data_IF_288125889061
#
_entry.id   IF_288125889061
#
_cell.length_a   1.000
_cell.length_b   1.000
_cell.length_c   1.000
_cell.angle_alpha   90.00
_cell.angle_beta   90.00
_cell.angle_gamma   90.00
#
_symmetry.space_group_name_H-M   'P 1'
#
loop_
_entity.id
_entity.type
_entity.pdbx_description
1 polymer ?
#
# COMPACT_ATOMS: atom_id res chain seq x y z
N UNK A 1 13.09 -35.91 58.08
CA UNK A 1 12.19 -35.91 57.48
C UNK A 1 12.37 -35.28 55.86
N UNK A 2 12.14 -35.86 55.22
CA UNK A 2 12.43 -35.28 53.77
C UNK A 2 11.73 -33.63 53.03
N UNK A 3 11.88 -32.68 53.28
CA UNK A 3 10.86 -31.88 52.56
C UNK A 3 11.59 -31.23 51.25
N UNK A 4 10.56 -31.22 49.63
CA UNK A 4 11.07 -31.38 48.29
C UNK A 4 11.40 -29.99 48.05
N UNK A 5 12.68 -30.11 47.08
CA UNK A 5 12.69 -29.47 46.17
C UNK A 5 11.34 -28.56 44.97
N UNK A 6 10.94 -27.43 45.51
CA UNK A 6 9.89 -26.47 44.30
C UNK A 6 10.72 -25.81 43.79
N UNK A 7 10.57 -26.19 41.87
CA UNK A 7 11.33 -25.77 40.41
C UNK A 7 10.30 -25.48 40.58
N UNK A 8 10.30 -23.28 40.44
CA UNK A 8 9.86 -22.95 39.79
C UNK A 8 10.12 -22.90 38.38
N UNK A 9 9.59 -23.08 37.35
CA UNK A 9 9.79 -23.17 36.18
C UNK A 9 9.03 -21.66 36.00
N UNK A 10 9.68 -20.43 35.59
CA UNK A 10 8.89 -19.51 35.34
C UNK A 10 8.64 -19.31 33.80
N UNK A 11 7.81 -20.23 33.18
CA UNK A 11 7.98 -19.94 31.72
C UNK A 11 7.16 -18.02 31.23
N UNK A 12 8.30 -17.68 30.92
CA UNK A 12 8.56 -16.37 30.18
C UNK A 12 7.37 -16.70 28.98
N UNK A 13 6.12 -16.14 29.07
CA UNK A 13 5.60 -15.86 27.97
C UNK A 13 6.02 -15.09 26.84
N UNK A 14 7.27 -15.25 25.96
CA UNK A 14 6.99 -14.60 25.06
C UNK A 14 5.73 -13.84 23.82
N UNK A 15 5.40 -13.08 24.53
CA UNK A 15 3.90 -12.20 23.66
C UNK A 15 4.14 -11.96 22.46
N UNK A 16 4.40 -13.20 21.52
CA UNK A 16 4.50 -13.34 19.76
C UNK A 16 3.47 -12.13 19.73
N UNK A 17 3.89 -11.40 18.55
CA UNK A 17 3.39 -10.24 18.53
C UNK A 17 2.60 -11.18 17.33
N UNK A 18 0.87 -10.82 17.95
CA UNK A 18 0.16 -11.29 16.56
C UNK A 18 0.35 -10.51 15.21
N UNK A 19 0.84 -11.81 14.36
CA UNK A 19 1.21 -11.16 12.96
C UNK A 19 -0.08 -10.08 12.64
N UNK A 20 0.15 -9.08 12.35
CA UNK A 20 -1.10 -8.61 12.06
C UNK A 20 -1.61 -9.14 10.25
N UNK A 21 -2.87 -9.30 10.74
CA UNK A 21 -3.48 -9.91 9.24
C UNK A 21 -4.04 -9.22 8.54
N UNK A 22 -3.55 -8.84 7.18
CA UNK A 22 -4.60 -8.30 6.54
C UNK A 22 -4.37 -7.02 6.60
N UNK A 23 -3.40 -6.28 5.88
CA UNK A 23 -3.68 -4.62 6.02
C UNK A 23 -4.50 -4.47 4.71
N UNK A 24 -5.88 -3.70 5.22
CA UNK A 24 -6.98 -3.32 4.62
C UNK A 24 -6.48 -2.08 4.18
N UNK A 25 -5.96 -1.93 2.38
CA UNK A 25 -6.44 -0.82 1.98
C UNK A 25 -7.89 -0.58 1.03
N UNK A 26 -7.98 0.82 0.55
CA UNK A 26 -8.82 1.40 -0.17
C UNK A 26 -8.36 2.72 -0.85
N UNK A 27 -9.23 2.85 -2.21
CA UNK A 27 -9.04 4.00 -2.98
C UNK A 27 -9.89 5.03 -2.54
N UNK A 28 -8.82 6.07 -2.23
CA UNK A 28 -9.65 7.22 -2.06
C UNK A 28 -9.97 8.27 -2.82
N UNK A 29 -8.84 8.52 -4.03
CA UNK A 29 -8.57 9.09 -5.23
C UNK A 29 -7.49 8.40 -6.66
N UNK A 30 -8.20 8.56 -7.52
CA UNK A 30 -6.76 7.71 -8.40
C UNK A 30 -7.36 8.85 -9.92
N UNK A 31 -6.54 9.26 -10.40
CA UNK A 31 -6.46 9.93 -11.86
C UNK A 31 -5.30 10.34 -12.64
N UNK A 32 -5.65 9.98 -13.84
CA UNK A 32 -4.46 10.34 -14.83
C UNK A 32 -4.29 11.92 -15.49
N UNK A 33 -4.84 13.14 -15.20
CA UNK A 33 -4.14 14.29 -15.60
C UNK A 33 -3.12 14.78 -16.37
N UNK A 34 -3.72 15.42 -17.52
CA UNK A 34 -2.37 16.16 -18.11
C UNK A 34 -1.91 17.32 -17.32
N UNK A 35 -0.51 17.01 -17.09
CA UNK A 35 0.30 18.28 -16.06
C UNK A 35 0.77 19.42 -16.88
N UNK A 36 0.88 18.92 -18.37
CA UNK A 36 1.69 19.85 -19.81
C UNK A 36 1.77 19.32 -21.02
N UNK A 37 1.82 20.14 -21.64
CA UNK A 37 2.20 20.19 -22.27
C UNK A 37 3.44 20.35 -23.83
N UNK A 38 4.30 20.18 -24.53
CA UNK A 38 5.55 20.76 -25.25
C UNK A 38 6.01 19.99 -26.10
N UNK A 39 6.28 20.71 -27.07
CA UNK A 39 7.60 19.54 -28.05
C UNK A 39 6.19 18.79 -28.71
N UNK A 40 5.39 18.95 -29.24
CA UNK A 40 4.54 17.98 -29.73
C UNK A 40 3.68 16.68 -29.05
N UNK A 41 4.06 17.07 -27.63
CA UNK A 41 3.65 15.89 -26.68
C UNK A 41 3.15 16.37 -25.65
N UNK A 42 2.36 15.99 -25.01
CA UNK A 42 1.12 15.52 -23.56
C UNK A 42 1.56 15.06 -22.75
N UNK A 43 2.24 15.48 -21.28
CA UNK A 43 3.41 15.09 -20.45
C UNK A 43 1.46 14.72 -19.44
N UNK A 44 1.22 13.18 -18.92
CA UNK A 44 0.44 12.80 -18.13
C UNK A 44 0.94 12.45 -16.95
N UNK A 45 0.27 12.46 -15.62
CA UNK A 45 0.91 11.95 -14.35
C UNK A 45 -0.22 11.37 -13.85
N UNK A 46 0.25 9.41 -13.52
CA UNK A 46 -0.81 8.46 -12.49
C UNK A 46 -0.59 9.40 -11.01
N UNK A 47 -1.99 9.85 -10.83
CA UNK A 47 -2.02 9.98 -9.04
C UNK A 47 -2.83 9.06 -8.44
N UNK A 48 -2.28 8.94 -7.43
CA UNK A 48 -3.21 8.10 -6.68
C UNK A 48 -3.01 8.45 -4.79
N UNK A 49 -4.09 8.73 -4.13
CA UNK A 49 -4.21 8.40 -3.07
C UNK A 49 -5.01 7.41 -2.04
N UNK A 50 -4.53 6.74 -1.28
CA UNK A 50 -5.46 5.44 -0.73
C UNK A 50 -5.37 5.90 0.74
N UNK A 51 -6.08 5.14 1.21
CA UNK A 51 -6.19 4.86 2.83
C UNK A 51 -5.82 3.29 2.87
N UNK A 52 -5.07 3.06 3.93
CA UNK A 52 -4.43 1.88 4.68
C UNK A 52 -5.11 2.11 5.87
N UNK A 53 -5.60 0.83 6.48
CA UNK A 53 -5.93 0.66 7.70
C UNK A 53 -4.54 0.91 9.29
N UNK A 54 -4.34 1.78 9.72
CA UNK A 54 -2.93 1.59 10.90
C UNK A 54 -2.49 0.11 10.97
N UNK A 55 -1.12 0.14 10.32
CA UNK A 55 -0.34 -0.92 9.83
C UNK A 55 0.58 -0.71 11.45
N UNK A 56 1.11 -1.48 11.90
CA UNK A 56 1.89 -1.51 13.02
C UNK A 56 3.51 -0.63 12.08
N UNK A 57 4.32 0.34 13.27
CA UNK A 57 4.89 1.43 13.05
C UNK A 57 6.52 0.55 11.93
N UNK A 58 6.64 0.61 11.03
CA UNK A 58 7.40 0.93 10.35
C UNK A 58 7.52 -0.22 8.74
N UNK A 59 6.31 0.19 8.24
CA UNK A 59 5.18 -0.26 6.83
C UNK A 59 5.98 0.57 6.23
N UNK A 60 5.73 0.40 4.74
CA UNK A 60 5.87 0.58 3.58
C UNK A 60 4.59 0.79 2.50
N UNK A 61 4.19 1.96 1.70
CA UNK A 61 2.60 1.64 1.05
C UNK A 61 3.14 1.64 -0.55
N UNK A 62 3.31 1.41 -1.53
CA UNK A 62 3.41 1.65 -2.82
C UNK A 62 2.33 0.83 -3.84
N UNK A 63 2.42 1.15 -4.96
CA UNK A 63 1.95 0.92 -6.35
C UNK A 63 2.46 -0.09 -7.28
N UNK A 64 1.85 -0.81 -7.95
CA UNK A 64 2.38 -1.37 -9.34
C UNK A 64 1.34 -1.13 -9.90
N UNK A 65 1.92 -0.63 -11.28
CA UNK A 65 0.66 -0.05 -12.45
C UNK A 65 1.47 -0.29 -14.01
N UNK A 66 0.27 -0.59 -15.13
CA UNK A 66 0.73 -0.69 -16.05
C UNK A 66 -0.15 -0.04 -17.13
N UNK A 67 0.06 0.25 -18.40
CA UNK A 67 -0.74 0.89 -19.56
C UNK A 67 -0.76 0.21 -20.48
N UNK A 68 -0.50 -1.07 -20.67
CA UNK A 68 -0.57 -1.97 -21.71
C UNK A 68 -0.90 -3.64 -21.21
N UNK A 69 -2.21 -3.76 -20.48
CA UNK A 69 -2.46 -4.80 -20.41
C UNK A 69 -1.51 -5.42 -19.24
N UNK A 70 -0.77 -5.49 -18.55
CA UNK A 70 0.48 -5.89 -17.87
C UNK A 70 1.24 -6.57 -18.26
N UNK A 71 1.87 -6.18 -19.88
CA UNK A 71 2.81 -6.80 -20.20
C UNK A 71 4.44 -5.81 -19.60
N UNK A 72 3.98 -4.81 -19.59
CA UNK A 72 5.20 -4.28 -18.57
C UNK A 72 4.65 -3.29 -17.74
N UNK A 73 5.56 -3.69 -16.27
CA UNK A 73 5.18 -3.27 -15.11
C UNK A 73 5.87 -1.67 -14.44
N UNK A 74 5.14 -0.92 -13.75
CA UNK A 74 6.04 -0.16 -13.26
C UNK A 74 5.64 0.16 -11.91
N UNK A 75 6.88 0.19 -11.06
CA UNK A 75 6.70 0.10 -9.36
C UNK A 75 7.06 1.55 -9.01
N UNK A 76 5.89 1.97 -8.04
CA UNK A 76 5.82 2.78 -7.36
C UNK A 76 5.45 3.27 -5.76
N UNK A 77 6.60 3.89 -5.23
CA UNK A 77 6.54 4.43 -3.18
C UNK A 77 5.43 5.35 -3.22
N UNK A 78 4.48 5.47 -2.33
CA UNK A 78 3.40 6.35 -1.78
C UNK A 78 4.37 7.08 -0.66
N UNK A 79 3.97 8.13 -0.39
CA UNK A 79 4.19 8.92 0.60
C UNK A 79 3.06 9.20 1.65
N UNK A 80 3.39 8.87 2.94
CA UNK A 80 2.64 8.88 3.61
C UNK A 80 2.00 10.61 4.63
N UNK A 81 0.86 10.69 4.44
CA UNK A 81 0.50 12.47 4.39
C UNK A 81 -0.53 12.59 5.69
N UNK A 82 -1.14 12.02 6.43
CA UNK A 82 -1.79 12.45 7.57
C UNK A 82 -2.67 10.63 8.04
N UNK A 83 -3.17 11.50 9.11
CA UNK A 83 -3.70 10.15 9.96
C UNK A 83 -5.24 10.81 9.41
N UNK A 84 -6.08 9.74 9.66
CA UNK A 84 -7.59 10.50 9.33
C UNK A 84 -8.06 9.48 10.72
N UNK A 85 -9.16 10.14 11.05
CA UNK A 85 -10.20 9.61 12.52
C UNK A 85 -11.15 8.60 11.52
N UNK A 86 -11.32 7.37 11.82
CA UNK A 86 -12.38 6.61 11.01
C UNK A 86 -13.30 5.59 12.42
N UNK A 87 -14.42 5.41 11.69
CA UNK A 87 -15.82 5.50 11.77
C UNK A 87 -15.71 4.14 13.32
N UNK A 88 -14.40 3.25 13.30
CA UNK A 88 -14.39 2.93 14.67
C UNK A 88 -13.62 3.26 15.53
N UNK A 89 -13.64 4.24 15.66
CA UNK A 89 -12.82 4.91 16.81
C UNK A 89 -11.67 4.90 16.71
N UNK A 90 -10.84 4.62 15.63
CA UNK A 90 -9.19 4.44 15.14
C UNK A 90 -8.95 5.33 14.17
N UNK A 91 -7.75 5.72 13.54
CA UNK A 91 -7.10 6.34 12.79
C UNK A 91 -6.34 5.53 11.63
N UNK A 92 -7.04 5.84 9.92
CA UNK A 92 -6.60 5.11 9.18
C UNK A 92 -5.73 6.19 8.87
N UNK A 93 -4.31 5.34 7.83
CA UNK A 93 -3.31 6.72 7.34
C UNK A 93 -3.42 6.86 5.79
N UNK A 94 -3.29 7.87 5.32
CA UNK A 94 -4.07 8.67 3.82
C UNK A 94 -2.19 8.55 3.16
N UNK A 95 -2.29 7.76 2.21
CA UNK A 95 -1.20 7.80 1.53
C UNK A 95 -0.64 8.07 0.26
N UNK A 96 0.17 8.63 -0.73
CA UNK A 96 0.14 9.15 -1.55
C UNK A 96 1.23 9.45 -2.55
N UNK A 97 0.86 9.28 -3.50
CA UNK A 97 1.85 9.12 -4.79
C UNK A 97 1.29 10.00 -6.49
N UNK A 98 2.81 10.26 -6.71
CA UNK A 98 2.12 10.81 -8.57
C UNK A 98 3.44 10.53 -9.25
N UNK A 99 3.35 9.70 -10.97
CA UNK A 99 4.10 8.67 -11.44
C UNK A 99 3.72 9.16 -12.86
N UNK A 100 5.08 9.56 -13.20
CA UNK A 100 4.96 10.61 -14.54
C UNK A 100 4.84 9.42 -15.45
N UNK A 101 4.19 9.33 -16.44
CA UNK A 101 3.59 8.63 -17.25
C UNK A 101 4.53 9.03 -18.74
N UNK A 102 5.13 7.99 -19.33
CA UNK A 102 6.31 8.43 -20.66
C UNK A 102 5.27 8.81 -21.63
N UNK A 103 5.48 10.46 -21.96
CA UNK A 103 4.36 10.77 -23.53
C UNK A 103 4.85 10.27 -24.71
N UNK A 104 5.67 9.24 -24.91
CA UNK A 104 5.41 8.22 -25.99
C UNK A 104 4.76 7.32 -25.94
N UNK A 105 3.97 6.96 -24.84
CA UNK A 105 2.88 6.02 -24.69
C UNK A 105 1.88 6.33 -24.61
N UNK A 106 0.83 5.05 -26.41
CA UNK A 106 -0.02 5.70 -26.11
C UNK A 106 -1.18 4.61 -25.02
N UNK A 107 -2.20 4.96 -24.45
CA UNK A 107 -2.84 4.31 -23.72
C UNK A 107 -4.02 4.73 -23.30
N UNK A 108 -5.21 3.82 -23.01
CA UNK A 108 -6.85 4.15 -22.62
C UNK A 108 -6.53 4.11 -21.04
N UNK A 109 -6.21 3.64 -20.73
CA UNK A 109 -6.09 3.53 -19.22
C UNK A 109 -4.97 2.96 -18.48
N UNK A 110 -4.87 3.07 -17.24
CA UNK A 110 -4.42 2.65 -15.97
C UNK A 110 -4.29 1.47 -15.42
N UNK A 111 -3.64 0.17 -15.60
CA UNK A 111 -4.55 -0.65 -14.39
C UNK A 111 -3.32 -0.58 -13.51
N UNK A 112 -4.00 -1.27 -12.24
CA UNK A 112 -2.66 -0.67 -11.15
C UNK A 112 -3.23 -1.70 -9.88
N UNK A 113 -2.79 -1.87 -8.81
CA UNK A 113 -2.61 -2.59 -7.55
C UNK A 113 -1.86 -1.80 -6.64
N UNK A 114 -2.27 -1.94 -5.18
CA UNK A 114 -1.76 -1.74 -3.96
C UNK A 114 -0.77 -2.28 -3.72
N UNK A 115 0.29 -2.15 -2.93
CA UNK A 115 1.01 -3.09 -1.80
C UNK A 115 1.37 -2.36 -0.72
N UNK A 116 1.09 -3.10 0.51
CA UNK A 116 1.78 -2.64 1.64
C UNK A 116 2.99 -3.66 2.09
N UNK A 117 4.53 -2.92 2.34
CA UNK A 117 5.44 -4.18 2.85
C UNK A 117 5.10 -3.78 4.36
N UNK A 118 4.78 -5.03 5.39
CA UNK A 118 5.23 -4.83 7.07
C UNK A 118 6.98 -4.43 7.24
N UNK A 119 6.86 -4.29 8.80
CA UNK A 119 8.53 -4.16 9.08
C UNK A 119 9.22 -5.40 8.88
N UNK A 120 8.32 -6.37 8.53
CA UNK A 120 9.29 -7.62 8.77
C UNK A 120 9.69 -7.90 6.76
N UNK A 121 8.91 -7.08 6.18
CA UNK A 121 9.05 -7.32 4.74
C UNK A 121 8.10 -8.08 4.08
N UNK A 122 7.01 -8.47 4.83
CA UNK A 122 6.12 -9.23 4.33
C UNK A 122 4.89 -8.19 3.73
N UNK A 123 4.80 -8.73 2.42
CA UNK A 123 3.86 -8.12 1.14
C UNK A 123 2.70 -8.19 1.31
N UNK A 124 1.45 -7.28 1.53
CA UNK A 124 0.40 -7.59 1.22
C UNK A 124 -0.58 -6.93 -0.23
N UNK A 125 -1.53 -7.62 -0.67
CA UNK A 125 -1.79 -6.66 -2.02
C UNK A 125 -3.34 -6.55 -1.67
N UNK A 126 -3.62 -5.26 -2.38
CA UNK A 126 -4.95 -5.16 -2.38
C UNK A 126 -5.02 -4.77 -4.17
N UNK A 127 -5.42 -5.92 -5.09
CA UNK A 127 -5.59 -5.82 -6.89
C UNK A 127 -7.14 -5.82 -7.15
N UNK A 128 -7.96 -5.43 -6.16
CA UNK A 128 -9.28 -5.88 -6.27
C UNK A 128 -10.40 -6.82 -6.54
N UNK A 129 -9.91 -7.62 -5.55
CA UNK A 129 -10.57 -8.91 -6.11
C UNK A 129 -9.84 -9.72 -7.02
N UNK A 130 -8.77 -9.81 -7.43
CA UNK A 130 -7.96 -10.09 -8.73
C UNK A 130 -8.51 -9.52 -9.89
N UNK A 131 -9.15 -8.62 -10.26
CA UNK A 131 -9.25 -7.84 -11.07
C UNK A 131 -8.75 -6.14 -11.43
N UNK A 132 -7.52 -5.83 -10.48
CA UNK A 132 -6.97 -5.01 -10.34
C UNK A 132 -8.08 -3.79 -10.15
N UNK A 133 -7.33 -2.37 -10.32
CA UNK A 133 -8.01 -1.29 -10.55
C UNK A 133 -7.75 -0.43 -12.01
N UNK A 134 -8.30 0.04 -12.19
CA UNK A 134 -8.51 1.03 -13.76
C UNK A 134 -8.86 2.40 -13.25
N UNK A 135 -8.41 3.09 -14.14
CA UNK A 135 -8.45 4.21 -14.05
C UNK A 135 -8.10 5.23 -15.32
N UNK A 136 -8.76 6.44 -15.93
CA UNK A 136 -9.00 7.07 -16.88
C UNK A 136 -7.95 8.35 -16.70
#
# INVERSE_FOLDING_TARGET
MKKRFGNLCGALLFLLPTLAVAETTWVLEAGVPVVGTGGGYVFRQFQLTTGVWPVAPGHSVGVVYTWDHWQTTQWGTLTWRNNTPNASGSQDEVWAGRFNVPPTVSFTAIEYAIYVDDASGHRTWNNNNGQNFVVQ
#
